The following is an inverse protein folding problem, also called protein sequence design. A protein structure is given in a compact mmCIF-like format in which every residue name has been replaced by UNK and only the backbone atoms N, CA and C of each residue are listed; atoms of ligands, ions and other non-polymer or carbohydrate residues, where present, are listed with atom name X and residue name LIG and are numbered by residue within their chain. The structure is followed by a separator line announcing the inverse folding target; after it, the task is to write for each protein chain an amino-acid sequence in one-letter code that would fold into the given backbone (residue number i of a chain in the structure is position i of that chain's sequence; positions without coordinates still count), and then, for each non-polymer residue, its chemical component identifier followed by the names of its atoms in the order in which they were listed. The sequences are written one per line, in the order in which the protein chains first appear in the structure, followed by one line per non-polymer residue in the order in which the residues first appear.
data_IF_894417345225
#
_entry.id   IF_894417345225
#
_cell.length_a   1.000
_cell.length_b   1.000
_cell.length_c   1.000
_cell.angle_alpha   90.00
_cell.angle_beta   90.00
_cell.angle_gamma   90.00
#
_symmetry.space_group_name_H-M   'P 1'
#
loop_
_entity.id
_entity.type
_entity.pdbx_description
1 polymer ?
#
# COMPACT_ATOMS: atom_id res chain seq x y z
N UNK A 1 12.17 8.87 14.92
CA UNK A 1 11.48 8.25 13.84
C UNK A 1 12.73 8.30 12.51
N UNK A 2 13.51 7.60 11.92
CA UNK A 2 14.03 8.02 10.49
C UNK A 2 13.19 8.04 9.39
N UNK A 3 13.51 9.10 8.50
CA UNK A 3 12.42 9.38 7.66
C UNK A 3 12.16 8.38 6.83
N UNK A 4 13.05 7.18 6.39
CA UNK A 4 12.56 5.74 5.57
C UNK A 4 11.65 5.04 6.34
N UNK A 5 11.99 5.18 7.69
CA UNK A 5 10.90 4.07 8.68
C UNK A 5 9.38 4.53 8.51
N UNK A 6 9.31 5.93 8.65
CA UNK A 6 7.94 6.95 8.10
C UNK A 6 7.76 6.42 7.11
N UNK A 7 7.71 6.22 5.75
CA UNK A 7 7.54 6.12 4.50
C UNK A 7 7.14 4.28 4.30
N UNK A 8 7.90 3.51 4.94
CA UNK A 8 7.54 2.14 5.26
C UNK A 8 6.80 1.96 6.05
N UNK A 9 5.72 2.48 7.14
CA UNK A 9 5.22 2.59 7.73
C UNK A 9 3.85 3.04 7.14
N UNK A 10 3.80 3.86 6.71
CA UNK A 10 2.58 4.48 6.09
C UNK A 10 2.49 3.86 4.66
N UNK A 11 3.39 3.21 3.74
CA UNK A 11 3.10 2.31 3.08
C UNK A 11 2.39 0.79 3.08
N UNK A 12 2.83 0.56 4.70
CA UNK A 12 2.64 -0.87 5.11
C UNK A 12 1.23 -0.89 5.44
N UNK A 13 0.59 0.62 5.94
CA UNK A 13 -0.70 0.66 6.69
C UNK A 13 -1.68 0.96 5.11
N UNK A 14 -1.19 1.86 4.23
CA UNK A 14 -1.92 1.82 3.18
C UNK A 14 -2.23 0.42 2.28
N UNK A 15 -0.99 -0.48 2.38
CA UNK A 15 -1.31 -1.87 1.29
C UNK A 15 -2.34 -2.24 2.09
N UNK A 16 -2.14 -2.72 3.82
CA UNK A 16 -3.48 -3.28 4.63
C UNK A 16 -4.73 -2.66 4.66
N UNK A 17 -4.62 -1.74 4.44
CA UNK A 17 -5.83 -1.01 4.31
C UNK A 17 -6.78 -1.34 2.64
N UNK A 18 -5.80 -1.34 1.36
CA UNK A 18 -6.07 -2.51 0.59
C UNK A 18 -6.22 -3.56 0.12
N UNK A 19 -5.38 -4.22 1.12
CA UNK A 19 -5.59 -5.87 1.60
C UNK A 19 -6.95 -6.03 1.89
N UNK A 20 -7.29 -5.48 2.96
CA UNK A 20 -8.62 -5.59 3.69
C UNK A 20 -10.00 -5.11 2.62
N UNK A 21 -9.77 -4.41 2.28
CA UNK A 21 -10.87 -3.92 1.26
C UNK A 21 -10.85 -4.74 -0.05
N UNK A 22 -9.84 -5.61 -0.74
CA UNK A 22 -9.85 -6.55 -1.26
C UNK A 22 -10.59 -7.79 -0.88
N UNK A 23 -9.87 -8.44 0.37
CA UNK A 23 -10.95 -9.70 0.94
C UNK A 23 -12.34 -9.32 1.84
N UNK A 24 -12.46 -8.07 1.77
CA UNK A 24 -14.20 -7.97 2.51
C UNK A 24 -15.39 -7.59 1.53
N UNK A 25 -14.93 -7.14 0.00
CA UNK A 25 -15.69 -6.87 -0.54
C UNK A 25 -16.09 -7.94 -1.57
N UNK A 26 -18.07 -7.98 -1.91
CA UNK A 26 -18.02 -8.97 -2.98
C UNK A 26 -17.85 -8.30 -3.63
N UNK A 27 -18.31 -6.84 -4.46
CA UNK A 27 -18.26 -6.21 -5.71
C UNK A 27 -16.96 -6.68 -6.12
N UNK A 28 -16.49 -7.00 -7.51
CA UNK A 28 -15.58 -7.35 -8.29
C UNK A 28 -14.73 -5.89 -8.59
N UNK A 29 -15.29 -4.59 -8.45
CA UNK A 29 -15.20 -3.25 -8.42
C UNK A 29 -14.31 -3.07 -7.45
N UNK A 30 -15.34 -3.00 -6.56
CA UNK A 30 -14.62 -2.65 -5.08
C UNK A 30 -13.21 -3.17 -4.78
N UNK A 31 -13.01 -4.88 -5.18
CA UNK A 31 -11.94 -5.64 -5.27
C UNK A 31 -10.64 -4.68 -5.73
N UNK A 32 -11.25 -4.61 -7.36
CA UNK A 32 -10.33 -4.17 -7.97
C UNK A 32 -9.53 -2.62 -7.63
N UNK A 33 -10.17 -2.07 -6.81
CA UNK A 33 -10.03 -0.60 -6.21
C UNK A 33 -9.41 -0.78 -4.99
N UNK A 34 -9.45 -1.91 -4.00
CA UNK A 34 -8.73 -2.61 -3.64
C UNK A 34 -6.92 -2.91 -3.75
N UNK A 35 -7.06 -3.47 -4.85
CA UNK A 35 -5.79 -4.12 -5.63
C UNK A 35 -5.04 -2.74 -5.74
N UNK A 36 -5.75 -1.59 -6.62
CA UNK A 36 -4.98 -0.76 -7.41
C UNK A 36 -4.59 0.12 -6.05
N UNK A 37 -4.91 0.66 -4.83
CA UNK A 37 -4.49 0.52 -3.49
C UNK A 37 -3.58 0.40 -3.31
N UNK A 38 -3.39 -1.10 -3.13
CA UNK A 38 -2.33 -2.17 -2.91
C UNK A 38 -0.92 -1.87 -3.70
N UNK A 39 -1.42 -1.84 -4.66
CA UNK A 39 -0.20 -1.79 -5.87
C UNK A 39 0.85 -0.18 -5.64
N UNK A 40 -0.60 0.66 -5.45
CA UNK A 40 0.08 2.02 -5.08
C UNK A 40 1.08 2.46 -4.09
N UNK A 41 0.79 1.37 -2.53
CA UNK A 41 1.59 1.04 -1.51
C UNK A 41 2.53 0.99 -1.89
N UNK A 42 2.65 -0.05 -2.76
CA UNK A 42 4.00 -1.11 -3.13
C UNK A 42 4.53 0.14 -3.80
N UNK A 43 4.42 0.41 -4.96
CA UNK A 43 5.14 1.53 -5.53
C UNK A 43 5.64 2.85 -4.56
N UNK A 44 4.83 3.31 -4.05
CA UNK A 44 5.43 4.16 -2.26
C UNK A 44 6.76 3.45 -2.02
N UNK A 45 6.52 2.16 -1.08
CA UNK A 45 7.35 1.15 -0.66
C UNK A 45 8.76 1.40 -1.42
N UNK A 46 8.72 0.96 -2.85
CA UNK A 46 9.75 0.84 -3.52
C UNK A 46 10.67 2.38 -3.99
N UNK A 47 9.43 3.25 -4.40
CA UNK A 47 10.15 4.66 -4.30
C UNK A 47 10.98 5.22 -3.05
N UNK A 48 10.37 4.62 -2.03
CA UNK A 48 11.48 4.80 -0.26
C UNK A 48 12.38 4.71 -0.55
N UNK A 49 12.56 2.90 -0.56
CA UNK A 49 13.68 2.88 -1.04
C UNK A 49 14.82 3.23 -1.67
N UNK A 50 14.19 3.37 -3.07
CA UNK A 50 15.40 4.02 -3.86
C UNK A 50 16.10 5.29 -3.60
N UNK A 51 14.84 6.28 -3.02
CA UNK A 51 15.34 7.54 -2.40
C UNK A 51 16.48 7.03 -1.47
N UNK A 52 16.59 6.06 -0.60
CA UNK A 52 17.12 6.17 0.83
C UNK A 52 18.30 4.85 0.36
N UNK A 53 18.26 4.32 -0.57
CA UNK A 53 19.61 3.21 -1.00
C UNK A 53 21.06 4.47 -1.35
#
# INVERSE_FOLDING_TARGET
MTPLSGYLLVSALLFCIGLAGALTRRNAIMVLIGIELMLNAANLNFIAFWRFS
#
